data_IF_879484897986
#
_entry.id   IF_879484897986
#
_cell.length_a   1.000
_cell.length_b   1.000
_cell.length_c   1.000
_cell.angle_alpha   90.00
_cell.angle_beta   90.00
_cell.angle_gamma   90.00
#
_symmetry.space_group_name_H-M   'P 1'
#
loop_
_entity.id
_entity.type
_entity.pdbx_description
1 polymer ?
#
# COMPACT_ATOMS: atom_id res chain seq x y z
N UNK A 1 -7.33 -3.50 13.31
CA UNK A 1 -7.34 -2.31 12.70
C UNK A 1 -8.70 -2.14 11.39
N UNK A 2 -9.25 -1.43 10.82
CA UNK A 2 -10.62 -1.67 10.61
C UNK A 2 -10.36 -1.01 9.32
N UNK A 3 -10.84 -1.81 8.03
CA UNK A 3 -10.95 -1.67 6.26
C UNK A 3 -11.71 0.16 6.32
N UNK A 4 -12.43 0.04 6.96
CA UNK A 4 -13.43 1.70 7.90
C UNK A 4 -12.59 2.91 7.61
N UNK A 5 -11.11 2.69 8.77
CA UNK A 5 -11.00 4.03 8.36
C UNK A 5 -9.80 4.26 7.32
N UNK A 6 -9.74 3.33 6.69
CA UNK A 6 -8.54 3.59 5.76
C UNK A 6 -9.90 4.03 4.61
N UNK A 7 -10.98 3.44 4.37
CA UNK A 7 -11.92 4.50 3.95
C UNK A 7 -12.23 5.47 3.97
N UNK A 8 -12.52 6.29 5.40
CA UNK A 8 -12.84 7.82 5.44
C UNK A 8 -11.53 8.09 5.13
N UNK A 9 -10.69 7.95 5.29
CA UNK A 9 -9.26 8.27 5.12
C UNK A 9 -8.89 8.56 3.71
N UNK A 10 -9.75 7.94 2.40
CA UNK A 10 -9.81 7.89 1.19
C UNK A 10 -10.30 9.03 1.04
N UNK A 11 -11.86 8.87 1.38
CA UNK A 11 -13.13 9.99 0.99
C UNK A 11 -12.52 11.44 1.11
N UNK A 12 -11.75 11.70 1.96
CA UNK A 12 -10.94 13.30 2.32
C UNK A 12 -10.52 13.94 1.11
N UNK A 13 -10.15 13.19 0.13
CA UNK A 13 -9.80 13.51 -1.13
C UNK A 13 -11.44 14.75 -1.96
N UNK A 14 -12.23 13.79 -1.59
CA UNK A 14 -13.61 14.25 -1.73
C UNK A 14 -14.57 12.86 -2.09
N UNK A 15 -15.75 13.05 -3.08
CA UNK A 15 -16.33 12.18 -3.21
C UNK A 15 -15.85 11.07 -4.52
N UNK A 16 -16.09 9.71 -4.49
CA UNK A 16 -15.33 8.89 -5.19
C UNK A 16 -16.49 7.74 -5.20
N UNK A 17 -15.87 6.57 -6.47
CA UNK A 17 -17.34 5.38 -6.24
C UNK A 17 -16.65 4.36 -5.79
N UNK A 18 -17.12 3.17 -5.30
CA UNK A 18 -16.19 2.06 -5.10
C UNK A 18 -15.41 1.54 -5.25
N UNK A 19 -15.39 2.32 -7.44
CA UNK A 19 -14.53 1.62 -8.27
C UNK A 19 -13.37 2.24 -8.27
N UNK A 20 -13.67 3.94 -7.80
CA UNK A 20 -12.45 4.70 -7.80
C UNK A 20 -11.50 4.27 -6.82
N UNK A 21 -12.02 4.02 -5.97
CA UNK A 21 -11.68 3.85 -3.93
C UNK A 21 -10.86 2.44 -4.45
N UNK A 22 -11.46 1.25 -4.82
CA UNK A 22 -10.95 -0.07 -5.24
C UNK A 22 -9.56 0.44 -6.32
N UNK A 23 -9.26 0.94 -7.16
CA UNK A 23 -8.45 1.48 -7.72
C UNK A 23 -7.46 2.22 -6.70
N UNK A 24 -7.60 3.11 -6.52
CA UNK A 24 -6.82 3.97 -5.11
C UNK A 24 -6.43 3.21 -4.17
N UNK A 25 -7.06 1.96 -3.54
CA UNK A 25 -6.58 0.86 -2.68
C UNK A 25 -5.45 0.37 -3.12
N UNK A 26 -5.36 0.24 -4.59
CA UNK A 26 -4.32 -0.67 -5.38
C UNK A 26 -3.28 0.19 -5.29
N UNK A 27 -3.20 1.33 -5.95
CA UNK A 27 -2.21 2.14 -6.09
C UNK A 27 -1.39 2.99 -5.32
N UNK A 28 -2.42 3.80 -4.11
CA UNK A 28 -2.00 4.58 -2.95
C UNK A 28 -1.97 4.02 -1.74
N UNK A 29 -3.33 3.83 -1.06
CA UNK A 29 -3.47 2.97 0.27
C UNK A 29 -2.68 1.91 0.05
N UNK A 30 -2.60 0.68 -0.68
CA UNK A 30 -2.15 -0.40 -0.87
C UNK A 30 -0.50 -0.15 0.29
N UNK A 31 -0.02 0.97 0.48
CA UNK A 31 0.86 1.06 1.50
C UNK A 31 1.02 0.57 2.45
N UNK A 32 0.02 0.62 3.31
CA UNK A 32 -0.54 0.24 5.00
C UNK A 32 -1.79 -0.60 5.09
N UNK A 33 -2.58 -0.38 3.94
CA UNK A 33 -3.88 -1.30 4.07
C UNK A 33 -3.90 -2.36 2.81
N UNK A 34 -4.46 -3.30 2.99
CA UNK A 34 -4.75 -4.38 1.43
C UNK A 34 -6.29 -4.62 1.67
N UNK A 35 -6.66 -4.18 0.41
CA UNK A 35 -8.49 -4.66 0.82
C UNK A 35 -9.07 -5.61 -0.51
N UNK A 36 -9.64 -6.41 -0.47
CA UNK A 36 -9.95 -6.89 -1.66
C UNK A 36 -11.04 -6.10 -2.01
N UNK A 37 -11.48 -5.98 -3.57
CA UNK A 37 -12.75 -5.08 -4.05
C UNK A 37 -14.18 -5.40 -3.27
N UNK A 38 -14.43 -6.85 -2.75
CA UNK A 38 -14.95 -7.43 -2.20
C UNK A 38 -15.80 -7.20 -1.13
N UNK A 39 -14.23 -7.02 -0.16
CA UNK A 39 -14.51 -6.47 0.83
C UNK A 39 -14.48 -4.98 0.92
N UNK A 40 -14.20 -4.10 0.04
CA UNK A 40 -14.28 -2.81 -0.08
C UNK A 40 -15.83 -2.37 -0.02
N UNK A 41 -16.12 -3.00 -1.05
CA UNK A 41 -17.92 -2.66 -1.08
C UNK A 41 -18.76 -3.24 -0.23
N UNK A 42 -18.48 -4.44 0.88
CA UNK A 42 -19.43 -4.89 1.93
C UNK A 42 -18.80 -3.85 2.98
N UNK A 43 -17.91 -3.32 2.87
CA UNK A 43 -17.53 -2.16 4.20
C UNK A 43 -18.28 -1.00 3.53
N UNK A 44 -17.94 -0.53 2.51
CA UNK A 44 -19.28 0.92 2.23
C UNK A 44 -20.41 0.63 2.28
N UNK A 45 -20.97 -0.32 2.23
CA UNK A 45 -22.61 -0.58 2.34
C UNK A 45 -23.00 -0.70 3.86
N UNK A 46 -21.97 -1.02 4.51
CA UNK A 46 -22.10 -1.08 5.87
C UNK A 46 -21.75 0.12 6.71
N UNK A 47 -20.84 0.96 6.22
CA UNK A 47 -20.22 2.38 6.27
C UNK A 47 -21.58 3.40 5.78
N UNK A 48 -22.67 2.89 5.16
CA UNK A 48 -23.50 3.50 4.85
C UNK A 48 -25.10 3.42 5.67
N UNK A 49 -25.10 2.11 6.21
CA UNK A 49 -26.32 1.72 7.05
C UNK A 49 -25.50 2.43 8.28
N UNK A 50 -24.63 2.75 8.60
CA UNK A 50 -24.19 3.48 10.07
C UNK A 50 -23.97 4.74 10.13
N UNK A 51 -24.47 5.36 8.94
CA UNK A 51 -24.56 6.73 8.39
C UNK A 51 -22.81 7.58 8.49
N UNK A 52 -22.06 6.63 8.44
CA UNK A 52 -20.11 7.49 8.33
C UNK A 52 -19.77 7.67 6.99
N UNK A 53 -20.79 7.18 5.85
CA UNK A 53 -21.00 7.40 4.68
C UNK A 53 -21.88 7.74 4.23
N UNK A 54 -22.62 8.62 2.79
CA UNK A 54 -23.89 8.99 2.00
C UNK A 54 -23.39 8.40 1.12
N UNK A 55 -24.28 7.92 0.17
CA UNK A 55 -24.08 7.59 -1.27
C UNK A 55 -25.20 8.26 -2.15
N UNK A 56 -24.77 9.11 -3.84
CA UNK A 56 -25.42 9.33 -4.34
C UNK A 56 -25.61 8.53 -5.49
N UNK A 57 -26.34 8.51 -6.65
CA UNK A 57 -26.49 7.91 -7.49
C UNK A 57 -26.16 9.25 -8.49
N UNK A 58 -24.87 8.92 -9.10
CA UNK A 58 -24.91 10.04 -10.75
C UNK A 58 -25.04 9.29 -12.32
N UNK A 59 -25.95 9.46 -12.47
CA UNK A 59 -26.65 8.80 -13.74
C UNK A 59 -25.83 9.50 -15.41
N UNK A 60 -25.50 8.26 -16.15
CA UNK A 60 -24.57 8.59 -16.97
C UNK A 60 -25.19 8.24 -18.20
N UNK A 61 -24.97 8.97 -19.30
CA UNK A 61 -26.18 8.92 -21.05
C UNK A 61 -25.49 7.16 -21.43
N UNK A 62 -23.83 7.23 -21.61
CA UNK A 62 -23.70 5.68 -22.06
C UNK A 62 -22.81 4.96 -21.36
N UNK A 63 -23.37 4.92 -19.91
CA UNK A 63 -22.65 3.93 -19.27
C UNK A 63 -23.34 3.76 -17.76
N UNK A 64 -23.04 2.38 -17.13
CA UNK A 64 -24.36 2.51 -16.21
C UNK A 64 -24.41 3.51 -15.05
N UNK A 65 -25.20 4.10 -14.34
CA UNK A 65 -25.12 4.62 -13.18
C UNK A 65 -23.97 4.14 -12.16
N UNK A 66 -23.81 5.46 -11.71
CA UNK A 66 -22.31 5.53 -10.62
C UNK A 66 -22.55 5.63 -9.08
N UNK A 67 -22.63 4.79 -8.03
CA UNK A 67 -23.01 5.47 -6.93
C UNK A 67 -21.36 6.03 -6.70
N UNK A 68 -21.92 7.17 -5.73
CA UNK A 68 -20.36 7.86 -5.45
C UNK A 68 -20.57 8.07 -4.12
N UNK A 69 -19.37 7.74 -3.31
CA UNK A 69 -19.92 7.63 -1.78
C UNK A 69 -19.04 9.09 -1.34
N UNK A 70 -19.48 9.89 0.16
CA UNK A 70 -18.95 11.07 0.45
C UNK A 70 -18.94 10.73 2.09
N UNK A 71 -18.21 11.60 2.65
CA UNK A 71 -17.99 11.52 3.98
C UNK A 71 -19.09 12.38 4.74
N UNK A 72 -19.80 11.94 5.80
CA UNK A 72 -20.73 12.15 6.86
C UNK A 72 -19.92 13.18 7.88
N UNK A 73 -20.68 14.04 8.79
CA UNK A 73 -20.06 14.72 9.38
C UNK A 73 -20.01 13.40 10.44
N UNK A 74 -21.02 12.49 11.04
CA UNK A 74 -20.35 11.32 11.69
C UNK A 74 -19.41 10.54 11.59
N UNK A 75 -18.97 10.41 10.02
CA UNK A 75 -17.66 9.69 9.44
C UNK A 75 -16.71 10.70 9.63
N UNK A 76 -16.65 12.12 9.69
CA UNK A 76 -15.69 12.67 9.70
C UNK A 76 -15.27 12.94 11.14
N UNK A 77 -15.98 12.70 12.36
CA UNK A 77 -15.79 12.89 13.78
C UNK A 77 -15.26 11.17 14.06
N UNK A 78 -15.58 10.01 13.61
CA UNK A 78 -15.11 8.93 13.90
C UNK A 78 -13.52 8.99 13.06
N UNK A 79 -13.21 9.23 12.41
CA UNK A 79 -12.18 9.14 12.05
C UNK A 79 -11.14 10.27 12.37
N UNK A 80 -11.70 11.53 13.80
CA UNK A 80 -11.02 12.24 14.19
C UNK A 80 -11.00 11.59 15.32
N UNK A 81 -11.92 10.85 15.67
CA UNK A 81 -11.17 10.07 17.21
C UNK A 81 -10.75 9.04 17.04
N UNK A 82 -10.39 8.22 15.77
CA UNK A 82 -9.54 7.39 15.77
C UNK A 82 -8.02 7.87 15.50
N UNK A 83 -7.64 9.14 14.80
CA UNK A 83 -6.41 9.40 14.93
C UNK A 83 -6.23 9.64 16.22
N UNK A 84 -7.17 10.37 17.50
CA UNK A 84 -6.91 10.31 18.77
C UNK A 84 -5.79 9.02 19.79
N UNK A 85 -6.80 7.97 18.78
CA UNK A 85 -6.58 7.02 19.86
C UNK A 85 -5.20 6.46 19.59
N UNK A 86 -4.45 5.95 20.80
CA UNK A 86 -2.88 5.30 20.43
C UNK A 86 -2.98 4.10 19.45
N UNK A 87 -2.10 4.54 18.41
CA UNK A 87 -1.71 3.04 17.59
C UNK A 87 -1.19 1.97 18.43
N UNK A 88 -1.88 0.66 18.20
CA UNK A 88 -1.42 -0.58 18.49
C UNK A 88 0.27 -0.79 17.94
N UNK A 89 1.05 -1.41 18.56
CA UNK A 89 2.31 -1.63 17.77
C UNK A 89 1.90 -3.03 16.51
N UNK A 90 2.90 -2.52 15.31
CA UNK A 90 2.82 -3.66 13.83
C UNK A 90 3.44 -4.63 14.85
N UNK A 91 2.19 -5.99 14.26
CA UNK A 91 2.63 -7.06 14.60
C UNK A 91 3.19 -7.86 13.14
N UNK A 92 4.25 -8.06 12.75
CA UNK A 92 5.04 -8.71 11.69
C UNK A 92 4.76 -10.15 11.44
N UNK A 93 3.97 -10.40 10.73
CA UNK A 93 3.93 -12.11 10.41
C UNK A 93 4.34 -12.14 9.06
N UNK A 94 5.79 -12.98 8.68
CA UNK A 94 6.52 -13.32 7.42
C UNK A 94 7.11 -14.65 7.68
N UNK A 95 6.09 -15.24 6.44
CA UNK A 95 6.67 -16.69 6.09
C UNK A 95 7.93 -16.52 5.75
N UNK A 96 8.24 -15.42 5.03
CA UNK A 96 9.54 -15.75 4.43
C UNK A 96 10.63 -15.70 5.31
N UNK A 97 10.19 -14.92 6.52
CA UNK A 97 11.42 -14.93 7.68
C UNK A 97 11.54 -16.21 8.23
N UNK A 98 10.48 -16.86 8.30
CA UNK A 98 10.19 -18.36 9.16
C UNK A 98 11.19 -18.83 8.09
N UNK A 99 11.35 -18.96 6.69
CA UNK A 99 12.18 -19.59 5.49
C UNK A 99 13.77 -19.24 5.83
N UNK A 100 13.56 -17.88 5.77
CA UNK A 100 15.13 -17.49 6.49
C UNK A 100 15.68 -18.27 7.74
N UNK A 101 15.13 -17.83 8.60
CA UNK A 101 15.36 -18.76 10.04
C UNK A 101 15.48 -19.82 9.88
N UNK A 102 15.02 -21.04 8.88
CA UNK A 102 15.03 -22.10 9.04
C UNK A 102 16.46 -22.85 7.86
N UNK A 103 16.90 -21.91 6.60
CA UNK A 103 17.90 -21.82 5.99
C UNK A 103 18.79 -23.19 6.23
N UNK A 104 19.50 -22.74 6.86
CA UNK A 104 20.67 -24.34 7.48
C UNK A 104 20.08 -25.31 7.23
N UNK A 105 18.72 -25.52 8.04
CA UNK A 105 17.94 -27.21 8.30
C UNK A 105 17.04 -27.35 6.87
N UNK A 106 17.02 -26.31 5.44
CA UNK A 106 16.30 -26.49 5.26
C UNK A 106 17.09 -26.49 3.69
N UNK A 107 15.63 -25.97 2.22
CA UNK A 107 16.16 -25.89 1.03
C UNK A 107 16.42 -24.52 0.96
N UNK A 108 17.94 -24.26 0.85
CA UNK A 108 18.65 -23.21 0.77
C UNK A 108 18.25 -22.48 -0.72
N UNK A 109 17.92 -23.38 -1.99
CA UNK A 109 18.06 -22.71 -2.87
C UNK A 109 17.04 -21.96 -3.37
N UNK A 110 15.66 -23.14 -2.96
CA UNK A 110 13.88 -22.27 -2.65
C UNK A 110 14.20 -20.84 -1.73
N UNK A 111 15.32 -21.33 -0.95
CA UNK A 111 14.96 -19.64 0.14
C UNK A 111 15.41 -18.89 -0.59
N UNK A 112 16.77 -18.80 -1.18
CA UNK A 112 17.34 -17.71 -2.31
C UNK A 112 16.12 -17.59 -3.33
N UNK A 113 15.56 -17.88 -3.81
CA UNK A 113 14.40 -18.11 -5.06
C UNK A 113 13.15 -17.37 -4.49
N UNK A 114 12.83 -17.43 -3.42
CA UNK A 114 11.91 -16.80 -2.26
C UNK A 114 12.23 -15.65 -2.36
N UNK A 115 13.52 -14.93 -1.62
CA UNK A 115 14.04 -13.52 -1.36
C UNK A 115 14.18 -13.35 -2.76
N UNK A 116 14.73 -14.11 -3.90
CA UNK A 116 14.62 -13.21 -5.13
C UNK A 116 13.69 -12.94 -5.62
N UNK A 117 12.43 -13.60 -5.60
CA UNK A 117 10.76 -12.68 -6.04
C UNK A 117 10.21 -11.61 -5.52
N UNK A 118 10.42 -11.97 -3.98
CA UNK A 118 10.55 -10.62 -3.04
C UNK A 118 10.94 -9.67 -3.40
N UNK A 119 12.18 -9.55 -3.87
CA UNK A 119 13.27 -8.45 -4.41
C UNK A 119 12.42 -7.84 -5.13
N UNK A 120 11.97 -8.69 -6.46
CA UNK A 120 11.72 -8.45 -7.72
C UNK A 120 10.15 -7.50 -7.87
N UNK A 121 9.57 -8.16 -6.68
CA UNK A 121 8.51 -7.65 -5.99
C UNK A 121 8.71 -6.18 -5.69
N UNK A 122 9.53 -5.83 -4.54
CA UNK A 122 9.88 -4.41 -3.77
C UNK A 122 10.46 -3.74 -5.02
N UNK A 123 11.25 -3.89 -6.11
CA UNK A 123 11.47 -3.13 -7.31
C UNK A 123 10.54 -2.93 -7.95
N UNK A 124 9.21 -3.70 -7.66
CA UNK A 124 8.17 -3.13 -8.77
C UNK A 124 7.43 -2.09 -7.77
N UNK A 125 7.55 -2.71 -6.48
CA UNK A 125 6.56 -1.52 -5.70
C UNK A 125 7.11 0.00 -5.57
N UNK A 126 8.82 -0.48 -5.17
CA UNK A 126 9.59 0.75 -5.49
C UNK A 126 8.75 1.95 -6.63
N UNK A 127 9.26 1.61 -7.77
CA UNK A 127 9.00 2.22 -9.26
C UNK A 127 7.87 2.54 -8.80
N UNK A 128 6.48 2.17 -8.55
CA UNK A 128 5.05 2.33 -8.74
C UNK A 128 5.57 4.15 -7.37
N UNK A 129 6.01 3.54 -6.65
CA UNK A 129 5.52 4.63 -5.44
C UNK A 129 6.49 6.11 -6.13
N UNK A 130 7.58 6.08 -7.03
CA UNK A 130 8.60 7.24 -7.59
C UNK A 130 7.88 7.75 -8.08
N UNK A 131 6.68 7.03 -9.41
CA UNK A 131 6.05 7.52 -9.78
C UNK A 131 4.39 8.43 -9.56
N UNK A 132 4.43 7.69 -8.22
CA UNK A 132 3.62 8.44 -7.16
C UNK A 132 3.87 9.63 -6.76
N UNK A 133 5.10 9.85 -5.96
CA UNK A 133 6.16 10.89 -5.61
C UNK A 133 6.13 12.17 -6.58
N UNK A 134 6.60 11.89 -7.74
CA UNK A 134 6.49 12.75 -8.97
C UNK A 134 5.03 13.34 -8.98
N UNK A 135 3.87 12.25 -9.10
CA UNK A 135 2.33 13.08 -9.36
C UNK A 135 2.08 13.86 -7.96
N UNK A 136 2.63 13.57 -6.64
CA UNK A 136 2.04 14.50 -5.36
C UNK A 136 2.62 15.57 -6.06
N UNK A 137 4.36 15.81 -6.12
CA UNK A 137 5.07 16.88 -5.94
C UNK A 137 4.45 18.08 -7.43
N UNK A 138 3.97 17.55 -8.20
CA UNK A 138 3.59 17.95 -9.71
C UNK A 138 4.98 19.41 -10.04
N UNK A 139 5.83 18.49 -9.76
CA UNK A 139 7.50 19.65 -10.15
C UNK A 139 7.95 20.69 -8.67
N UNK A 140 7.22 20.68 -7.75
CA UNK A 140 7.83 20.98 -6.61
C UNK A 140 8.87 20.28 -6.35
N UNK A 141 9.72 20.95 -5.33
CA UNK A 141 10.42 20.53 -4.45
C UNK A 141 9.80 19.63 -3.46
N UNK A 142 10.88 18.73 -3.06
CA UNK A 142 9.77 18.16 -1.48
C UNK A 142 10.08 18.67 -0.47
N UNK A 143 10.71 19.21 0.18
CA UNK A 143 10.92 20.84 1.29
C UNK A 143 9.64 21.70 0.99
N UNK A 144 9.76 21.90 -0.36
CA UNK A 144 8.47 23.00 -0.56
C UNK A 144 7.43 22.67 -0.33
N UNK A 145 6.95 20.78 -0.89
CA UNK A 145 5.17 20.29 -0.84
C UNK A 145 5.44 20.24 0.56
N UNK A 146 6.64 19.32 1.54
CA UNK A 146 6.48 19.69 3.15
C UNK A 146 5.93 20.56 3.63
N UNK A 147 6.54 21.81 3.26
CA UNK A 147 6.27 23.28 3.96
C UNK A 147 5.18 24.30 3.95
N UNK A 148 4.58 23.58 3.01
CA UNK A 148 3.42 24.53 1.95
C UNK A 148 2.26 24.21 1.48
N UNK A 149 2.87 22.42 1.02
CA UNK A 149 1.90 21.53 -0.03
C UNK A 149 0.32 21.30 0.77
N UNK A 150 -0.88 20.74 -0.22
CA UNK A 150 -1.83 20.73 0.63
C UNK A 150 -1.30 19.20 1.79
N UNK A 151 -2.88 18.22 1.36
CA UNK A 151 -2.56 17.19 2.17
C UNK A 151 -1.19 16.56 2.55
N UNK A 152 -0.79 16.73 3.87
CA UNK A 152 0.59 16.10 3.57
C UNK A 152 0.81 14.64 4.29
N UNK A 153 -0.69 13.53 4.60
CA UNK A 153 -0.33 12.70 4.95
C UNK A 153 -0.57 11.67 3.99
N UNK A 154 -1.18 11.79 3.19
CA UNK A 154 -0.69 10.59 1.39
C UNK A 154 0.93 10.99 1.19
N UNK A 155 1.31 11.92 1.49
CA UNK A 155 2.77 12.13 1.35
C UNK A 155 3.88 11.44 2.02
N UNK A 156 3.48 11.72 3.59
CA UNK A 156 4.18 10.88 4.68
C UNK A 156 3.95 9.62 4.37
N UNK A 157 2.77 9.11 4.36
CA UNK A 157 2.33 7.12 3.87
C UNK A 157 3.25 6.86 3.07
N UNK A 158 3.28 7.77 1.56
CA UNK A 158 4.64 7.65 0.67
C UNK A 158 5.82 7.19 1.25
N UNK A 159 6.55 7.98 1.65
CA UNK A 159 7.16 8.13 2.18
C UNK A 159 8.08 6.92 3.15
N UNK A 160 7.07 6.34 3.71
CA UNK A 160 7.30 5.29 4.39
C UNK A 160 7.08 4.43 3.70
N UNK A 161 6.25 4.46 2.82
CA UNK A 161 6.15 3.02 1.96
C UNK A 161 8.08 3.05 0.81
N UNK A 162 8.44 4.38 0.34
CA UNK A 162 9.48 4.16 -0.52
C UNK A 162 11.10 3.58 0.68
N UNK A 163 10.78 4.17 2.01
CA UNK A 163 11.82 3.92 2.89
C UNK A 163 11.71 2.15 2.76
N UNK A 164 10.55 1.53 3.46
CA UNK A 164 10.39 0.05 3.45
C UNK A 164 10.56 -0.29 2.25
N UNK A 165 10.85 -0.16 0.92
CA UNK A 165 10.85 -1.21 -0.20
C UNK A 165 12.61 -0.62 -0.14
N UNK A 166 12.99 0.11 -0.42
CA UNK A 166 14.33 0.49 -0.10
C UNK A 166 14.83 -0.43 0.63
N UNK A 167 14.78 -0.48 1.67
CA UNK A 167 15.23 -1.64 3.49
C UNK A 167 15.44 -2.74 2.24
N UNK A 168 13.90 -3.00 1.93
CA UNK A 168 13.80 -4.68 1.69
C UNK A 168 14.48 -5.10 -0.04
N UNK A 169 14.66 -4.46 -0.39
CA UNK A 169 15.73 -4.23 -1.37
C UNK A 169 17.12 -4.60 -1.49
N UNK A 170 17.94 -3.92 0.04
CA UNK A 170 18.93 -4.18 0.56
C UNK A 170 18.91 -5.27 0.69
N UNK A 171 18.01 -5.49 1.76
CA UNK A 171 18.18 -6.73 2.93
C UNK A 171 17.98 -7.68 1.82
N UNK A 172 17.37 -8.20 1.02
CA UNK A 172 16.99 -9.08 0.28
C UNK A 172 18.35 -9.62 -0.90
N UNK A 173 18.91 -8.45 -1.01
CA UNK A 173 20.42 -8.67 -2.44
C UNK A 173 21.10 -8.84 -1.44
N UNK A 174 21.74 -8.45 -0.22
CA UNK A 174 22.53 -8.75 1.42
C UNK A 174 22.12 -10.33 1.27
N UNK A 175 21.06 -10.85 1.63
CA UNK A 175 20.71 -11.56 1.88
C UNK A 175 21.01 -13.35 0.80
N UNK A 176 20.59 -12.89 -0.58
CA UNK A 176 20.76 -13.88 -1.40
C UNK A 176 22.69 -14.20 -1.92
N UNK A 177 23.15 -12.94 -1.59
CA UNK A 177 24.54 -12.93 -2.06
C UNK A 177 25.17 -13.54 -0.77
N UNK A 178 25.16 -13.20 0.48
CA UNK A 178 25.39 -14.76 1.82
C UNK A 178 25.19 -15.93 1.34
N UNK A 179 23.98 -16.23 1.03
CA UNK A 179 23.13 -17.89 0.84
C UNK A 179 23.59 -18.68 -0.20
N UNK A 180 23.82 -17.37 -1.40
CA UNK A 180 24.97 -18.36 -2.52
C UNK A 180 26.23 -18.72 -2.04
N UNK A 181 26.90 -17.34 -1.38
CA UNK A 181 28.19 -17.97 -0.98
C UNK A 181 28.35 -18.84 0.27
N UNK A 182 27.39 -19.20 1.16
CA UNK A 182 27.23 -20.31 2.15
C UNK A 182 27.11 -21.35 1.36
N UNK A 183 26.45 -21.64 0.84
CA UNK A 183 25.63 -22.85 0.01
C UNK A 183 26.50 -22.82 -0.94
N UNK A 184 27.45 -22.62 -2.05
CA UNK A 184 28.00 -22.62 -3.19
C UNK A 184 26.68 -22.36 -4.44
N UNK A 185 25.98 -21.90 -4.10
CA UNK A 185 25.41 -21.68 -4.93
C UNK A 185 25.89 -21.10 -6.48
N UNK A 186 25.53 -21.08 -7.66
CA UNK A 186 26.02 -20.02 -8.87
C UNK A 186 24.96 -19.09 -8.95
N UNK A 187 25.74 -17.88 -9.05
CA UNK A 187 24.98 -16.71 -9.60
C UNK A 187 24.49 -16.59 -11.06
N UNK A 188 23.16 -17.38 -11.52
CA UNK A 188 22.58 -17.14 -12.32
C UNK A 188 22.01 -15.74 -13.09
N UNK A 189 22.85 -15.03 -13.59
CA UNK A 189 23.13 -13.49 -14.26
C UNK A 189 21.53 -13.71 -14.95
N UNK A 190 20.40 -12.99 -14.08
CA UNK A 190 18.97 -12.37 -15.18
C UNK A 190 19.26 -11.90 -15.89
N UNK A 191 20.28 -11.98 -17.64
CA UNK A 191 20.11 -11.65 -18.68
C UNK A 191 18.77 -10.81 -18.89
N UNK A 192 18.23 -10.41 -18.71
CA UNK A 192 17.00 -9.84 -19.01
C UNK A 192 17.26 -8.18 -19.86
N UNK A 193 17.97 -8.57 -21.58
CA UNK A 193 17.95 -7.93 -22.44
C UNK A 193 17.97 -9.01 -23.50
N UNK A 194 16.83 -8.61 -24.48
CA UNK A 194 16.38 -8.64 -25.95
C UNK A 194 15.14 -8.24 -25.99
#
# INVERSE_FOLDING_TARGET
MSLRHAVLAALLEGEASGYDLAKGFDASVANFWMATPQQLYRELERMEGEGLVQARVVEQERRPNKRVFSLTDAGSAALHDFTATPAKPTAIRDELMVKVQAVDSGDAEAVVEAVSAQLAFSRGKLARYERLRERLLVGRGEEEYLASGGRVGPYLTLMRGLSFERENIAWAERTVGILRQRHGLVTHAVDGER
#
